data_IF_824642045718
#
_entry.id   IF_824642045718
#
_cell.length_a   1.000
_cell.length_b   1.000
_cell.length_c   1.000
_cell.angle_alpha   90.00
_cell.angle_beta   90.00
_cell.angle_gamma   90.00
#
_symmetry.space_group_name_H-M   'P 1'
#
loop_
_entity.id
_entity.type
_entity.pdbx_description
1 polymer ?
2 non-polymer ?
3 non-polymer ?
4 non-polymer ?
5 water ?
#
# COMPACT_ATOMS: atom_id res chain seq x y z
N UNK A 5 -11.61 19.28 25.30
CA UNK A 5 -12.57 19.22 24.18
C UNK A 5 -11.99 18.31 23.09
N UNK A 6 -12.87 17.80 22.23
CA UNK A 6 -12.41 17.02 21.08
C UNK A 6 -11.80 17.94 20.04
N UNK A 7 -10.82 17.42 19.29
CA UNK A 7 -10.22 18.17 18.19
C UNK A 7 -11.20 18.24 17.01
N UNK A 8 -11.90 17.15 16.76
CA UNK A 8 -12.84 17.08 15.65
C UNK A 8 -14.02 16.17 15.97
N UNK A 9 -15.17 16.50 15.39
CA UNK A 9 -16.29 15.60 15.39
C UNK A 9 -16.81 15.54 13.97
N UNK A 10 -16.78 14.33 13.41
CA UNK A 10 -17.19 14.12 12.02
C UNK A 10 -18.40 13.23 11.99
N UNK A 11 -19.51 13.79 11.53
CA UNK A 11 -20.72 13.00 11.38
C UNK A 11 -20.88 12.58 9.93
N UNK A 12 -21.44 11.41 9.71
CA UNK A 12 -21.63 10.92 8.36
C UNK A 12 -22.85 10.06 8.28
N UNK A 13 -23.39 9.88 7.07
CA UNK A 13 -24.57 9.09 6.88
C UNK A 13 -24.26 7.64 7.22
N UNK A 14 -23.09 7.18 6.82
CA UNK A 14 -22.69 5.80 7.05
C UNK A 14 -21.28 5.73 7.56
N UNK A 15 -21.03 4.75 8.43
CA UNK A 15 -19.63 4.43 8.86
C UNK A 15 -19.43 2.93 8.68
N UNK A 16 -18.47 2.54 7.83
CA UNK A 16 -18.12 1.14 7.68
C UNK A 16 -16.97 0.92 8.63
N UNK A 17 -17.18 0.10 9.68
CA UNK A 17 -16.19 0.03 10.75
C UNK A 17 -15.05 -0.90 10.40
N UNK A 18 -15.37 -1.97 9.70
CA UNK A 18 -14.38 -3.09 9.42
C UNK A 18 -14.10 -3.90 10.72
N UNK A 19 -14.81 -3.61 11.80
CA UNK A 19 -14.63 -4.43 13.03
C UNK A 19 -15.24 -5.78 12.86
N UNK A 20 -16.40 -5.81 12.24
CA UNK A 20 -17.05 -7.03 11.86
C UNK A 20 -17.48 -6.84 10.46
N UNK A 21 -17.40 -7.90 9.64
CA UNK A 21 -17.83 -7.82 8.24
C UNK A 21 -19.30 -7.44 8.20
N UNK A 22 -19.63 -6.42 7.41
CA UNK A 22 -21.01 -6.07 7.21
C UNK A 22 -21.47 -4.98 8.15
N UNK A 23 -20.70 -4.70 9.18
CA UNK A 23 -21.14 -3.66 10.14
C UNK A 23 -21.10 -2.23 9.56
N UNK A 24 -22.26 -1.56 9.55
CA UNK A 24 -22.35 -0.18 9.06
C UNK A 24 -23.19 0.60 10.05
N UNK A 25 -22.63 1.64 10.62
CA UNK A 25 -23.39 2.47 11.56
C UNK A 25 -24.06 3.59 10.76
N UNK A 26 -25.31 3.90 11.11
CA UNK A 26 -26.05 4.90 10.35
C UNK A 26 -26.21 6.16 11.17
N UNK A 27 -25.95 7.30 10.54
CA UNK A 27 -26.06 8.60 11.21
C UNK A 27 -25.32 8.66 12.53
N UNK A 28 -24.05 8.24 12.52
CA UNK A 28 -23.18 8.34 13.69
C UNK A 28 -22.09 9.30 13.45
N UNK A 29 -21.29 9.55 14.47
CA UNK A 29 -20.26 10.52 14.37
C UNK A 29 -19.02 9.97 15.06
N UNK A 30 -17.88 10.38 14.55
CA UNK A 30 -16.58 10.04 15.13
C UNK A 30 -16.00 11.26 15.84
N UNK A 31 -15.68 11.08 17.13
CA UNK A 31 -15.02 12.12 17.87
C UNK A 31 -13.54 11.80 17.98
N UNK A 32 -12.71 12.79 17.73
CA UNK A 32 -11.27 12.62 17.67
C UNK A 32 -10.53 13.47 18.70
N UNK A 33 -9.64 12.83 19.46
CA UNK A 33 -8.68 13.60 20.29
C UNK A 33 -7.35 12.90 20.35
N UNK A 34 -6.30 13.70 20.44
CA UNK A 34 -4.91 13.19 20.47
C UNK A 34 -4.65 12.32 19.26
N UNK A 35 -5.30 12.63 18.13
CA UNK A 35 -5.06 11.89 16.88
C UNK A 35 -5.75 10.52 16.78
N UNK A 36 -6.54 10.19 17.81
CA UNK A 36 -7.20 8.90 17.91
C UNK A 36 -8.70 9.01 17.92
N UNK A 37 -9.35 7.89 17.61
CA UNK A 37 -10.81 7.76 17.67
C UNK A 37 -11.21 7.69 19.15
N UNK A 38 -11.82 8.76 19.65
CA UNK A 38 -12.14 8.87 21.07
C UNK A 38 -13.53 8.35 21.40
N UNK A 39 -14.47 8.50 20.46
CA UNK A 39 -15.82 8.01 20.68
C UNK A 39 -16.48 7.84 19.37
N UNK A 40 -17.40 6.86 19.29
CA UNK A 40 -18.26 6.62 18.13
C UNK A 40 -19.71 6.68 18.64
N UNK A 41 -20.42 7.74 18.30
CA UNK A 41 -21.71 8.02 18.94
C UNK A 41 -22.79 8.44 17.96
N UNK A 42 -24.07 8.29 18.37
CA UNK A 42 -25.17 8.81 17.53
C UNK A 42 -24.99 10.30 17.18
N UNK A 43 -25.28 10.68 15.93
CA UNK A 43 -25.00 12.04 15.51
C UNK A 43 -25.79 13.05 16.35
N UNK A 44 -26.92 12.60 16.90
CA UNK A 44 -27.75 13.43 17.76
C UNK A 44 -27.00 13.84 19.03
N UNK A 45 -26.32 12.87 19.66
CA UNK A 45 -25.52 13.11 20.87
C UNK A 45 -24.29 13.98 20.58
N UNK A 46 -23.83 14.00 19.34
CA UNK A 46 -22.63 14.76 18.98
C UNK A 46 -22.84 16.25 19.03
N UNK A 47 -24.04 16.69 18.66
CA UNK A 47 -24.35 18.11 18.54
C UNK A 47 -24.04 18.92 19.82
N UNK A 48 -24.16 18.26 20.98
CA UNK A 48 -23.92 18.93 22.25
C UNK A 48 -22.60 18.59 22.95
N UNK A 49 -21.55 18.35 22.16
CA UNK A 49 -20.19 18.16 22.70
C UNK A 49 -19.26 19.23 22.16
N UNK A 50 -18.28 19.65 22.96
CA UNK A 50 -17.36 20.68 22.51
C UNK A 50 -16.36 20.08 21.53
N UNK A 51 -16.07 20.82 20.46
CA UNK A 51 -15.07 20.42 19.49
C UNK A 51 -14.42 21.63 18.86
N UNK A 52 -13.13 21.54 18.57
CA UNK A 52 -12.44 22.59 17.83
C UNK A 52 -13.00 22.72 16.41
N UNK A 53 -13.40 21.61 15.81
CA UNK A 53 -13.97 21.61 14.47
C UNK A 53 -15.09 20.59 14.43
N UNK A 54 -16.19 20.92 13.76
CA UNK A 54 -17.26 19.98 13.52
C UNK A 54 -17.41 19.86 12.03
N UNK A 55 -17.70 18.65 11.55
CA UNK A 55 -17.93 18.46 10.14
C UNK A 55 -19.11 17.54 9.91
N UNK A 56 -19.99 17.97 9.01
CA UNK A 56 -21.19 17.21 8.70
C UNK A 56 -21.10 16.71 7.28
N UNK A 57 -21.30 15.40 7.09
CA UNK A 57 -21.13 14.79 5.76
C UNK A 57 -22.34 13.97 5.37
N UNK A 58 -23.48 14.64 5.04
CA UNK A 58 -24.62 13.83 4.60
C UNK A 58 -24.30 13.07 3.30
N UNK A 59 -24.87 11.90 3.17
CA UNK A 59 -24.66 11.11 1.96
C UNK A 59 -23.21 10.66 1.77
N UNK A 60 -22.38 10.80 2.81
CA UNK A 60 -20.98 10.29 2.74
C UNK A 60 -20.88 9.07 3.57
N UNK A 61 -19.99 8.14 3.16
CA UNK A 61 -19.62 7.04 4.02
C UNK A 61 -18.20 7.34 4.57
N UNK A 62 -18.00 7.14 5.88
CA UNK A 62 -16.67 7.26 6.51
C UNK A 62 -16.18 5.84 6.71
N UNK A 64 -12.15 3.34 7.31
CA UNK A 64 -10.71 3.47 7.53
C UNK A 64 -10.02 3.84 6.21
N UNK A 65 -8.89 4.55 6.28
CA UNK A 65 -8.14 4.91 5.09
C UNK A 65 -7.61 3.60 4.46
N UNK A 66 -7.43 3.62 3.16
CA UNK A 66 -6.93 2.43 2.47
C UNK A 66 -5.41 2.32 2.68
N UNK A 67 -4.93 1.09 2.78
CA UNK A 67 -3.50 0.81 3.03
C UNK A 67 -2.94 0.09 1.78
N UNK A 68 -2.12 0.82 1.04
CA UNK A 68 -1.46 0.28 -0.17
C UNK A 68 -0.24 -0.51 0.30
N UNK A 69 -0.37 -1.84 0.30
CA UNK A 69 0.61 -2.67 0.93
C UNK A 69 1.86 -2.92 0.02
N UNK A 70 1.87 -2.36 -1.19
CA UNK A 70 3.03 -2.54 -2.10
C UNK A 70 3.09 -1.54 -3.19
N UNK A 71 4.01 -0.59 -3.03
CA UNK A 71 4.25 0.41 -4.09
C UNK A 71 5.71 0.68 -4.36
N UNK A 72 5.96 1.31 -5.52
CA UNK A 72 7.25 1.89 -5.89
C UNK A 72 6.98 3.32 -6.33
N UNK A 73 6.71 4.18 -5.35
CA UNK A 73 6.03 5.43 -5.60
C UNK A 73 6.73 6.27 -6.63
N UNK A 74 8.05 6.36 -6.54
CA UNK A 74 8.81 7.18 -7.50
C UNK A 74 8.61 6.77 -8.98
N UNK A 76 6.00 6.53 -10.41
CA UNK A 76 4.94 7.36 -10.95
C UNK A 76 5.44 8.16 -12.16
N UNK A 77 6.74 8.53 -12.13
CA UNK A 77 7.33 9.35 -13.23
C UNK A 77 7.50 8.55 -14.53
N UNK A 78 7.27 7.24 -14.48
CA UNK A 78 7.45 6.40 -15.65
C UNK A 78 6.09 5.89 -16.13
N UNK A 79 5.03 6.42 -15.55
CA UNK A 79 3.65 5.99 -15.88
C UNK A 79 3.36 6.08 -17.38
N UNK A 80 3.11 4.92 -18.02
CA UNK A 80 2.70 4.91 -19.42
C UNK A 80 3.80 5.32 -20.40
N UNK A 81 5.05 5.24 -19.96
CA UNK A 81 6.17 5.57 -20.82
C UNK A 81 6.30 4.49 -21.91
N UNK A 82 6.17 3.22 -21.50
CA UNK A 82 6.19 2.10 -22.42
C UNK A 82 5.26 1.00 -21.95
N UNK A 83 4.39 0.53 -22.85
CA UNK A 83 3.38 -0.46 -22.47
C UNK A 83 3.28 -1.57 -23.53
N UNK A 84 2.70 -2.69 -23.14
CA UNK A 84 2.27 -3.72 -24.08
C UNK A 84 3.44 -4.40 -24.82
N UNK A 85 4.56 -4.44 -24.18
CA UNK A 85 5.75 -5.04 -24.78
C UNK A 85 6.02 -6.37 -24.12
N UNK A 86 6.79 -7.22 -24.79
CA UNK A 86 7.32 -8.39 -24.09
C UNK A 86 8.11 -7.91 -22.90
N UNK A 87 8.09 -8.68 -21.80
CA UNK A 87 8.68 -8.18 -20.53
C UNK A 87 10.17 -7.90 -20.67
N UNK A 89 11.83 -7.03 -23.29
CA UNK A 89 11.93 -5.83 -24.09
C UNK A 89 11.60 -4.56 -23.24
N UNK A 90 10.50 -4.62 -22.53
CA UNK A 90 10.05 -3.51 -21.72
C UNK A 90 11.14 -3.10 -20.71
N UNK A 91 11.67 -4.07 -20.00
CA UNK A 91 12.68 -3.79 -18.97
C UNK A 91 14.02 -3.40 -19.59
N UNK A 92 14.53 -4.25 -20.48
CA UNK A 92 15.86 -4.04 -21.06
C UNK A 92 15.99 -2.77 -21.90
N UNK A 93 14.99 -2.47 -22.71
CA UNK A 93 15.09 -1.37 -23.66
C UNK A 93 14.42 -0.09 -23.26
N UNK A 94 13.50 -0.14 -22.29
CA UNK A 94 12.78 1.07 -21.88
C UNK A 94 12.96 1.44 -20.38
N UNK A 95 12.58 0.53 -19.48
CA UNK A 95 12.54 0.92 -18.08
C UNK A 95 13.95 1.08 -17.46
N UNK A 96 14.82 0.08 -17.66
CA UNK A 96 16.14 0.10 -17.02
C UNK A 96 17.06 1.18 -17.56
N UNK A 97 17.06 1.40 -18.88
CA UNK A 97 17.91 2.48 -19.36
C UNK A 97 17.39 3.83 -18.85
N UNK A 98 16.08 3.98 -18.73
CA UNK A 98 15.52 5.24 -18.27
C UNK A 98 15.86 5.48 -16.79
N UNK A 99 15.70 4.44 -15.98
CA UNK A 99 16.11 4.51 -14.58
C UNK A 99 17.59 4.81 -14.44
N UNK A 100 18.42 4.14 -15.25
CA UNK A 100 19.87 4.35 -15.13
C UNK A 100 20.26 5.79 -15.42
N UNK A 101 19.60 6.38 -16.39
CA UNK A 101 19.85 7.77 -16.80
C UNK A 101 19.33 8.79 -15.78
N UNK A 102 18.15 8.52 -15.21
CA UNK A 102 17.40 9.53 -14.46
C UNK A 102 17.24 9.36 -12.96
N UNK A 103 17.37 8.13 -12.43
CA UNK A 103 17.06 7.97 -11.01
C UNK A 103 18.18 8.44 -10.05
N UNK A 104 17.97 9.63 -9.47
CA UNK A 104 18.77 10.11 -8.35
C UNK A 104 17.82 10.62 -7.27
N UNK A 105 18.34 11.31 -6.27
CA UNK A 105 17.48 11.82 -5.16
C UNK A 105 16.33 12.63 -5.70
N UNK A 106 16.59 13.43 -6.73
CA UNK A 106 15.57 14.36 -7.26
C UNK A 106 14.36 13.64 -7.84
N UNK A 107 14.64 12.65 -8.67
CA UNK A 107 13.63 11.77 -9.27
C UNK A 107 12.83 11.12 -8.18
N UNK A 108 13.51 10.58 -7.17
CA UNK A 108 12.79 9.82 -6.09
C UNK A 108 11.91 10.77 -5.26
N UNK A 109 12.44 11.93 -4.90
CA UNK A 109 11.63 12.87 -4.15
C UNK A 109 10.43 13.34 -5.00
N UNK A 110 10.68 13.81 -6.22
CA UNK A 110 9.59 14.33 -7.05
C UNK A 110 8.53 13.27 -7.34
N UNK A 111 9.00 12.08 -7.69
CA UNK A 111 8.11 10.94 -8.03
C UNK A 111 7.31 10.46 -6.82
N UNK A 112 7.93 10.47 -5.65
CA UNK A 112 7.24 10.09 -4.43
C UNK A 112 6.15 11.10 -4.10
N UNK A 113 6.47 12.36 -4.22
CA UNK A 113 5.47 13.43 -3.95
C UNK A 113 4.31 13.30 -4.91
N UNK A 114 4.61 13.11 -6.18
CA UNK A 114 3.55 12.96 -7.15
C UNK A 114 2.63 11.76 -6.82
N UNK A 115 3.24 10.60 -6.57
CA UNK A 115 2.49 9.41 -6.13
C UNK A 115 1.63 9.70 -4.87
N UNK A 117 0.40 12.57 -3.79
CA UNK A 117 -0.76 13.40 -4.11
C UNK A 117 -1.87 12.57 -4.78
N UNK A 118 -1.48 11.64 -5.67
CA UNK A 118 -2.46 10.77 -6.30
C UNK A 118 -3.12 9.81 -5.28
N UNK A 120 -3.37 10.15 -1.92
CA UNK A 120 -4.29 10.85 -1.01
C UNK A 120 -5.60 11.16 -1.73
N UNK A 121 -5.52 11.59 -2.97
CA UNK A 121 -6.74 11.90 -3.74
C UNK A 121 -7.66 10.72 -3.87
N UNK A 122 -7.11 9.50 -3.84
CA UNK A 122 -7.95 8.35 -3.92
C UNK A 122 -8.25 7.64 -2.62
N UNK A 123 -7.96 8.28 -1.48
CA UNK A 123 -8.33 7.69 -0.17
C UNK A 123 -7.29 6.74 0.45
N UNK A 124 -6.05 6.73 -0.11
CA UNK A 124 -4.97 5.95 0.52
C UNK A 124 -4.30 6.73 1.61
N UNK A 125 -4.25 6.14 2.81
CA UNK A 125 -3.62 6.80 3.95
C UNK A 125 -2.25 6.22 4.32
N UNK A 126 -2.00 4.95 3.96
CA UNK A 126 -0.71 4.30 4.30
C UNK A 126 -0.10 3.72 3.05
N UNK A 127 1.18 3.97 2.86
CA UNK A 127 1.88 3.34 1.74
C UNK A 127 3.07 2.48 2.22
N UNK A 128 3.13 1.24 1.77
CA UNK A 128 4.26 0.36 2.01
C UNK A 128 5.13 0.39 0.75
N UNK A 129 6.10 1.30 0.73
CA UNK A 129 6.88 1.56 -0.47
C UNK A 129 8.18 0.78 -0.51
N UNK A 131 11.87 1.37 -2.78
CA UNK A 131 12.63 1.93 -3.90
C UNK A 131 14.06 2.23 -3.45
N UNK A 132 14.71 3.18 -4.11
CA UNK A 132 16.06 3.60 -3.80
C UNK A 132 15.99 4.98 -3.19
N UNK A 133 17.14 5.53 -2.76
CA UNK A 133 17.18 6.93 -2.23
C UNK A 133 16.13 7.10 -1.12
N UNK A 134 16.30 6.27 -0.08
CA UNK A 134 15.33 6.12 1.02
C UNK A 134 15.13 7.44 1.77
N UNK A 135 16.15 8.27 1.83
CA UNK A 135 16.00 9.59 2.48
C UNK A 135 15.01 10.48 1.71
N UNK A 136 15.02 10.37 0.39
CA UNK A 136 14.10 11.14 -0.44
C UNK A 136 12.68 10.69 -0.24
N UNK A 137 12.45 9.37 -0.17
CA UNK A 137 11.11 8.87 0.06
C UNK A 137 10.65 9.29 1.45
N UNK A 138 11.55 9.23 2.43
CA UNK A 138 11.20 9.63 3.80
C UNK A 138 10.83 11.10 3.87
N UNK A 139 11.61 11.94 3.18
CA UNK A 139 11.34 13.38 3.17
C UNK A 139 9.97 13.65 2.55
N UNK A 140 9.67 12.96 1.45
CA UNK A 140 8.38 13.09 0.81
C UNK A 140 7.26 12.66 1.72
N UNK A 141 7.48 11.55 2.43
CA UNK A 141 6.43 11.02 3.34
C UNK A 141 6.13 11.99 4.47
N UNK A 142 7.16 12.58 5.07
CA UNK A 142 6.92 13.58 6.13
C UNK A 142 6.27 14.85 5.58
N UNK A 143 6.61 15.21 4.34
CA UNK A 143 5.96 16.36 3.70
C UNK A 143 4.45 16.12 3.47
N UNK A 144 4.10 14.95 2.96
CA UNK A 144 2.68 14.64 2.65
C UNK A 144 1.85 14.43 3.91
N UNK A 145 2.48 13.90 4.95
CA UNK A 145 1.74 13.49 6.18
C UNK A 145 1.11 12.10 6.10
N UNK A 147 1.01 7.94 6.31
CA UNK A 147 1.68 6.97 7.15
C UNK A 147 2.57 6.20 6.17
N UNK A 148 3.89 6.34 6.32
CA UNK A 148 4.82 5.90 5.26
C UNK A 148 5.75 4.82 5.77
N UNK A 149 5.80 3.70 5.07
CA UNK A 149 6.84 2.68 5.26
C UNK A 149 7.80 2.76 4.10
N UNK A 150 9.05 3.17 4.40
CA UNK A 150 10.10 3.36 3.39
C UNK A 150 10.88 2.05 3.32
N UNK A 151 10.90 1.44 2.15
CA UNK A 151 11.52 0.14 1.99
C UNK A 151 12.91 0.33 1.40
N UNK A 152 13.92 0.00 2.20
CA UNK A 152 15.31 0.16 1.78
C UNK A 152 15.68 -0.98 0.84
N UNK A 153 15.62 -0.73 -0.47
CA UNK A 153 15.79 -1.83 -1.41
C UNK A 153 17.21 -2.36 -1.42
N UNK A 154 17.34 -3.66 -1.62
CA UNK A 154 18.65 -4.29 -1.59
C UNK A 154 18.73 -5.22 -2.77
N UNK A 155 19.79 -5.06 -3.57
CA UNK A 155 20.00 -5.76 -4.87
C UNK A 155 21.47 -6.14 -4.83
N UNK A 156 21.88 -7.13 -5.64
CA UNK A 156 23.33 -7.43 -5.71
C UNK A 156 24.07 -6.52 -6.71
N UNK A 157 23.37 -6.07 -7.76
CA UNK A 157 24.09 -5.34 -8.78
C UNK A 157 24.06 -3.84 -8.57
N UNK A 158 25.02 -3.13 -9.18
CA UNK A 158 25.13 -1.69 -8.99
C UNK A 158 24.07 -0.91 -9.74
N UNK A 159 23.59 0.15 -9.08
CA UNK A 159 22.69 1.12 -9.67
C UNK A 159 23.26 2.49 -9.31
N UNK A 160 22.57 3.57 -9.70
CA UNK A 160 23.01 4.91 -9.27
C UNK A 160 23.12 5.04 -7.77
N UNK A 161 22.23 4.36 -7.05
CA UNK A 161 22.15 4.48 -5.61
C UNK A 161 23.27 3.83 -4.82
N UNK A 162 23.63 2.60 -5.21
CA UNK A 162 24.55 1.80 -4.41
C UNK A 162 25.19 0.75 -5.29
N UNK A 163 26.36 0.29 -4.88
CA UNK A 163 27.24 -0.49 -5.75
C UNK A 163 27.18 -2.01 -5.53
N UNK A 164 26.78 -2.44 -4.34
CA UNK A 164 26.62 -3.86 -4.05
C UNK A 164 25.72 -4.01 -2.85
N UNK A 165 25.36 -5.25 -2.54
CA UNK A 165 24.41 -5.51 -1.42
C UNK A 165 24.77 -4.84 -0.08
N UNK A 166 26.02 -4.98 0.35
CA UNK A 166 26.44 -4.31 1.60
C UNK A 166 26.29 -2.79 1.50
N UNK A 167 26.44 -2.24 0.30
CA UNK A 167 26.33 -0.79 0.10
C UNK A 167 24.84 -0.36 0.19
N UNK A 168 23.92 -1.15 -0.37
CA UNK A 168 22.49 -0.81 -0.25
C UNK A 168 22.12 -0.81 1.24
N UNK A 169 22.62 -1.79 1.97
CA UNK A 169 22.28 -1.99 3.37
C UNK A 169 22.82 -0.82 4.21
N UNK A 170 24.08 -0.45 3.95
CA UNK A 170 24.75 0.57 4.77
C UNK A 170 24.10 1.92 4.54
N UNK A 171 23.78 2.20 3.29
CA UNK A 171 23.24 3.50 2.94
C UNK A 171 21.82 3.61 3.44
N UNK A 172 21.10 2.49 3.41
CA UNK A 172 19.73 2.49 3.89
C UNK A 172 19.70 2.71 5.39
N UNK A 174 21.99 4.18 7.16
CA UNK A 174 22.47 5.53 7.45
C UNK A 174 21.34 6.53 7.31
N UNK A 175 20.56 6.39 6.24
CA UNK A 175 19.41 7.29 6.02
C UNK A 175 18.31 7.08 7.07
N UNK A 176 18.03 5.82 7.41
CA UNK A 176 17.10 5.52 8.51
C UNK A 176 17.47 6.30 9.79
N UNK A 177 18.75 6.34 10.10
CA UNK A 177 19.21 7.01 11.33
C UNK A 177 18.94 8.54 11.36
N UNK A 178 18.68 9.15 10.20
CA UNK A 178 18.38 10.59 10.14
C UNK A 178 16.89 10.88 10.38
N UNK A 179 16.08 9.84 10.54
CA UNK A 179 14.63 9.99 10.60
C UNK A 179 14.06 9.27 11.79
N UNK A 180 14.83 9.19 12.86
CA UNK A 180 14.42 8.44 14.04
C UNK A 180 13.37 9.19 14.85
N UNK A 181 12.50 8.45 15.52
CA UNK A 181 11.48 9.06 16.39
C UNK A 181 10.31 9.68 15.66
N UNK A 182 10.14 9.35 14.36
CA UNK A 182 8.97 9.84 13.61
C UNK A 182 7.85 8.83 13.63
N UNK A 183 6.76 9.23 14.24
CA UNK A 183 5.65 8.36 14.47
C UNK A 183 5.03 7.79 13.16
N UNK A 184 5.03 8.58 12.11
CA UNK A 184 4.36 8.16 10.84
C UNK A 184 5.35 7.66 9.79
N UNK A 185 6.62 7.55 10.16
CA UNK A 185 7.60 7.08 9.20
C UNK A 185 8.33 5.88 9.75
N UNK A 186 8.30 4.78 9.00
CA UNK A 186 8.95 3.52 9.44
C UNK A 186 9.78 2.97 8.28
N UNK A 187 11.06 2.72 8.53
CA UNK A 187 11.92 2.09 7.53
C UNK A 187 11.84 0.56 7.66
N UNK A 188 11.90 -0.11 6.51
CA UNK A 188 11.92 -1.58 6.43
C UNK A 188 13.11 -2.00 5.60
N UNK A 189 13.48 -3.27 5.70
CA UNK A 189 14.49 -3.80 4.79
C UNK A 189 13.78 -4.45 3.61
N UNK A 190 14.26 -4.17 2.41
CA UNK A 190 13.56 -4.59 1.20
C UNK A 190 14.47 -5.31 0.21
N UNK A 191 14.91 -6.50 0.56
CA UNK A 191 15.58 -7.30 -0.46
C UNK A 191 14.60 -7.46 -1.63
N UNK A 192 15.06 -7.17 -2.85
CA UNK A 192 14.16 -7.04 -3.97
C UNK A 192 13.37 -8.30 -4.31
N UNK A 193 14.07 -9.44 -4.47
CA UNK A 193 13.41 -10.69 -4.87
C UNK A 193 14.42 -11.83 -4.75
N UNK A 194 13.92 -13.06 -4.73
CA UNK A 194 14.86 -14.17 -4.61
C UNK A 194 15.90 -14.21 -5.76
N UNK A 195 15.51 -13.76 -6.95
CA UNK A 195 16.39 -13.88 -8.14
C UNK A 195 17.39 -12.74 -8.27
N UNK A 196 17.37 -11.79 -7.33
CA UNK A 196 18.32 -10.64 -7.36
C UNK A 196 19.08 -10.53 -6.05
N UNK A 197 18.86 -11.48 -5.16
CA UNK A 197 19.45 -11.41 -3.84
C UNK A 197 20.10 -12.77 -3.50
N UNK A 198 21.35 -12.74 -3.06
CA UNK A 198 22.08 -13.97 -2.74
C UNK A 198 21.76 -14.53 -1.35
N UNK A 199 22.07 -15.80 -1.13
CA UNK A 199 21.87 -16.38 0.20
C UNK A 199 22.52 -15.55 1.26
N UNK A 200 23.74 -15.10 1.02
CA UNK A 200 24.44 -14.40 2.05
C UNK A 200 23.78 -13.07 2.36
N UNK A 201 23.27 -12.41 1.33
CA UNK A 201 22.57 -11.13 1.54
C UNK A 201 21.25 -11.38 2.33
N UNK A 202 20.52 -12.42 1.98
CA UNK A 202 19.30 -12.78 2.77
C UNK A 202 19.65 -13.02 4.25
N UNK A 203 20.77 -13.69 4.50
CA UNK A 203 21.19 -13.92 5.89
C UNK A 203 21.49 -12.62 6.60
N UNK A 204 22.12 -11.67 5.91
CA UNK A 204 22.44 -10.41 6.54
C UNK A 204 21.14 -9.64 6.84
N UNK A 205 20.18 -9.76 5.93
CA UNK A 205 18.87 -9.12 6.13
C UNK A 205 18.15 -9.72 7.34
N UNK A 206 18.15 -11.05 7.45
CA UNK A 206 17.53 -11.71 8.58
C UNK A 206 18.15 -11.22 9.89
N UNK A 207 19.47 -11.15 9.92
CA UNK A 207 20.18 -10.76 11.16
C UNK A 207 19.88 -9.32 11.52
N UNK A 208 19.96 -8.47 10.50
CA UNK A 208 19.77 -7.06 10.73
C UNK A 208 18.34 -6.71 11.15
N UNK A 209 17.37 -7.34 10.50
CA UNK A 209 15.95 -7.05 10.79
C UNK A 209 15.64 -7.48 12.22
N UNK A 210 16.26 -8.59 12.63
CA UNK A 210 16.10 -9.08 14.00
C UNK A 210 16.73 -8.11 15.04
N UNK A 211 17.97 -7.69 14.80
CA UNK A 211 18.69 -6.74 15.67
C UNK A 211 17.95 -5.42 15.83
N UNK A 212 17.39 -4.92 14.74
CA UNK A 212 16.77 -3.59 14.73
C UNK A 212 15.26 -3.62 14.78
N UNK A 213 14.69 -4.82 14.83
CA UNK A 213 13.25 -5.07 14.84
C UNK A 213 12.54 -4.38 13.65
N UNK A 215 10.57 -4.70 9.70
CA UNK A 215 9.86 -5.52 8.75
C UNK A 215 10.77 -5.87 7.57
N UNK A 216 10.45 -6.98 6.89
CA UNK A 216 11.10 -7.32 5.63
C UNK A 216 10.02 -7.32 4.55
N UNK A 217 10.34 -6.71 3.42
CA UNK A 217 9.39 -6.48 2.36
C UNK A 217 10.07 -6.98 1.10
N UNK A 218 9.51 -8.01 0.47
CA UNK A 218 10.24 -8.74 -0.62
C UNK A 218 9.26 -9.24 -1.67
N UNK A 219 9.60 -9.14 -2.97
CA UNK A 219 8.76 -9.75 -4.01
C UNK A 219 9.00 -11.25 -4.02
N UNK A 220 7.96 -12.04 -3.80
CA UNK A 220 8.14 -13.52 -3.74
C UNK A 220 7.11 -14.30 -4.59
N UNK A 221 7.60 -15.24 -5.42
CA UNK A 221 6.75 -16.07 -6.24
C UNK A 221 5.84 -15.27 -7.17
N UNK A 222 6.39 -14.24 -7.80
CA UNK A 222 5.58 -13.46 -8.77
C UNK A 222 5.35 -14.23 -10.10
N UNK A 223 6.37 -14.94 -10.59
CA UNK A 223 6.29 -15.55 -11.93
C UNK A 223 6.65 -17.04 -11.92
N UNK A 224 6.12 -17.78 -12.88
CA UNK A 224 6.52 -19.19 -13.08
C UNK A 224 8.02 -19.32 -13.38
N UNK A 225 8.57 -18.41 -14.20
CA UNK A 225 10.02 -18.40 -14.45
C UNK A 225 10.85 -18.28 -13.16
N UNK A 226 10.45 -17.36 -12.26
CA UNK A 226 11.16 -17.18 -11.00
C UNK A 226 11.16 -18.49 -10.23
N UNK A 227 9.99 -19.11 -10.13
CA UNK A 227 9.87 -20.25 -9.29
C UNK A 227 10.66 -21.46 -9.88
N UNK A 228 10.61 -21.62 -11.20
CA UNK A 228 11.29 -22.74 -11.91
C UNK A 228 12.81 -22.52 -11.97
N UNK A 229 13.24 -21.28 -12.18
CA UNK A 229 14.67 -20.97 -12.19
C UNK A 229 15.32 -21.13 -10.84
N UNK A 230 14.56 -20.88 -9.77
CA UNK A 230 15.06 -21.06 -8.45
C UNK A 230 15.54 -22.51 -8.21
N UNK A 231 14.79 -23.45 -8.71
CA UNK A 231 15.10 -24.87 -8.49
C UNK A 231 16.45 -25.21 -9.14
N UNK A 232 16.64 -24.70 -10.35
CA UNK A 232 17.90 -24.94 -11.07
C UNK A 232 19.08 -24.21 -10.41
N UNK A 233 18.84 -23.05 -9.85
CA UNK A 233 19.94 -22.32 -9.26
C UNK A 233 20.18 -22.60 -7.78
N UNK A 234 19.12 -22.90 -7.05
CA UNK A 234 19.24 -23.08 -5.62
C UNK A 234 18.76 -24.43 -5.17
N UNK A 235 18.20 -25.20 -6.09
CA UNK A 235 17.81 -26.59 -5.82
C UNK A 235 16.44 -26.75 -5.20
N UNK A 236 15.75 -25.63 -4.97
CA UNK A 236 14.41 -25.71 -4.41
C UNK A 236 13.65 -24.42 -4.78
N UNK A 237 12.31 -24.46 -4.70
CA UNK A 237 11.51 -23.28 -5.00
C UNK A 237 11.83 -22.16 -4.02
N UNK A 238 11.51 -20.89 -4.42
CA UNK A 238 11.99 -19.78 -3.57
C UNK A 238 11.47 -19.82 -2.14
N UNK A 239 10.20 -20.11 -1.93
CA UNK A 239 9.73 -20.12 -0.51
C UNK A 239 10.49 -21.11 0.37
N UNK A 240 10.82 -22.28 -0.19
CA UNK A 240 11.55 -23.30 0.56
C UNK A 240 12.98 -22.80 0.84
N UNK A 241 13.57 -22.14 -0.15
CA UNK A 241 14.89 -21.54 0.05
C UNK A 241 14.82 -20.48 1.13
N UNK A 242 13.79 -19.62 1.08
CA UNK A 242 13.74 -18.57 2.04
C UNK A 242 13.47 -19.13 3.43
N UNK A 243 12.68 -20.21 3.51
CA UNK A 243 12.49 -20.87 4.79
C UNK A 243 13.83 -21.37 5.36
N UNK A 244 14.61 -22.05 4.53
CA UNK A 244 15.95 -22.52 4.93
C UNK A 244 16.83 -21.37 5.44
N UNK A 245 16.71 -20.20 4.80
CA UNK A 245 17.53 -19.02 5.15
C UNK A 245 17.01 -18.22 6.36
N UNK A 246 15.79 -18.54 6.80
CA UNK A 246 15.24 -17.90 8.01
C UNK A 246 14.37 -16.69 7.72
N UNK A 247 14.03 -16.48 6.45
CA UNK A 247 13.31 -15.27 6.04
C UNK A 247 11.80 -15.30 6.33
N UNK A 248 11.22 -16.49 6.51
CA UNK A 248 9.77 -16.57 6.68
C UNK A 248 9.35 -16.46 8.15
N UNK A 249 8.68 -15.36 8.49
CA UNK A 249 8.25 -15.11 9.85
C UNK A 249 7.24 -13.98 9.79
N UNK A 250 6.69 -13.61 10.94
CA UNK A 250 5.63 -12.62 10.92
C UNK A 250 6.10 -11.24 10.49
N UNK A 251 7.39 -10.99 10.50
CA UNK A 251 7.85 -9.64 10.03
C UNK A 251 7.93 -9.53 8.51
N UNK A 252 7.67 -10.61 7.79
CA UNK A 252 7.80 -10.60 6.33
C UNK A 252 6.47 -10.21 5.65
N UNK A 253 6.53 -9.20 4.78
CA UNK A 253 5.43 -8.83 3.87
C UNK A 253 5.87 -9.32 2.50
N UNK A 254 5.20 -10.39 2.01
CA UNK A 254 5.62 -11.03 0.78
C UNK A 254 4.78 -10.51 -0.37
N UNK A 255 5.36 -9.68 -1.22
CA UNK A 255 4.59 -9.16 -2.35
C UNK A 255 4.38 -10.15 -3.48
N UNK A 256 3.22 -10.03 -4.11
CA UNK A 256 2.78 -10.89 -5.24
C UNK A 256 2.27 -12.26 -4.82
N UNK A 258 2.02 -15.14 -6.30
CA UNK A 258 1.09 -15.59 -7.34
C UNK A 258 1.12 -17.11 -7.54
N UNK A 259 2.33 -17.67 -7.62
CA UNK A 259 2.46 -19.10 -7.92
C UNK A 259 2.74 -19.87 -6.69
N UNK A 260 1.69 -20.44 -6.10
CA UNK A 260 1.82 -21.17 -4.85
C UNK A 260 1.21 -22.55 -5.00
N UNK A 261 1.87 -23.56 -4.47
CA UNK A 261 1.16 -24.85 -4.35
C UNK A 261 0.54 -24.94 -2.99
N UNK A 262 -0.22 -25.99 -2.70
CA UNK A 262 -0.95 -26.02 -1.41
C UNK A 262 -0.01 -26.13 -0.21
N UNK A 263 1.13 -26.79 -0.40
CA UNK A 263 2.15 -26.88 0.64
C UNK A 263 2.72 -25.49 0.99
N UNK A 264 2.86 -24.64 -0.02
CA UNK A 264 3.38 -23.29 0.19
C UNK A 264 2.36 -22.37 0.86
N UNK A 265 1.07 -22.57 0.56
CA UNK A 265 0.01 -21.88 1.31
C UNK A 265 0.09 -22.23 2.80
N UNK A 266 0.24 -23.52 3.11
CA UNK A 266 0.38 -23.95 4.50
C UNK A 266 1.66 -23.42 5.17
N UNK A 267 2.77 -23.40 4.42
CA UNK A 267 4.06 -22.82 4.85
C UNK A 267 3.92 -21.35 5.27
N UNK A 268 3.25 -20.56 4.40
CA UNK A 268 2.97 -19.16 4.70
C UNK A 268 2.17 -19.06 6.00
N UNK A 269 1.10 -19.82 6.10
CA UNK A 269 0.26 -19.76 7.32
C UNK A 269 1.06 -20.14 8.58
N UNK A 270 1.87 -21.18 8.49
CA UNK A 270 2.66 -21.61 9.64
C UNK A 270 3.71 -20.62 10.12
N UNK A 271 4.25 -19.81 9.20
CA UNK A 271 5.26 -18.83 9.55
C UNK A 271 4.71 -17.44 9.74
N UNK A 272 3.41 -17.28 9.55
CA UNK A 272 2.74 -16.02 9.87
C UNK A 272 3.12 -14.85 8.99
N UNK A 273 3.66 -15.13 7.81
CA UNK A 273 3.95 -14.00 6.91
C UNK A 273 2.63 -13.45 6.39
N UNK A 274 2.68 -12.26 5.79
CA UNK A 274 1.51 -11.66 5.11
C UNK A 274 1.85 -11.52 3.64
N UNK A 275 0.84 -11.42 2.79
CA UNK A 275 1.10 -11.19 1.36
C UNK A 275 0.49 -9.87 0.91
N UNK A 276 1.09 -9.25 -0.11
CA UNK A 276 0.47 -8.12 -0.79
C UNK A 276 0.03 -8.56 -2.17
N UNK A 277 -1.29 -8.49 -2.39
CA UNK A 277 -1.88 -8.92 -3.64
C UNK A 277 -1.96 -7.74 -4.57
N UNK A 278 -1.39 -7.86 -5.78
CA UNK A 278 -1.26 -6.74 -6.69
C UNK A 278 -1.91 -7.08 -8.02
N UNK A 279 -3.24 -7.13 -8.06
CA UNK A 279 -3.95 -7.73 -9.22
C UNK A 279 -3.69 -7.05 -10.56
N UNK A 280 -3.68 -5.71 -10.62
CA UNK A 280 -3.51 -5.06 -11.93
C UNK A 280 -2.13 -5.39 -12.51
N UNK A 281 -1.11 -5.29 -11.68
CA UNK A 281 0.27 -5.55 -12.11
C UNK A 281 0.40 -7.03 -12.53
N UNK A 282 -0.21 -7.91 -11.76
CA UNK A 282 -0.13 -9.34 -12.07
C UNK A 282 -0.85 -9.65 -13.38
N UNK A 284 -1.42 -7.19 -15.91
CA UNK A 284 -0.77 -6.44 -16.96
C UNK A 284 0.54 -7.04 -17.35
N UNK A 285 1.29 -7.58 -16.37
CA UNK A 285 2.56 -8.29 -16.66
C UNK A 285 2.36 -9.79 -16.95
N UNK A 286 1.09 -10.24 -17.01
CA UNK A 286 0.75 -11.65 -17.31
C UNK A 286 1.47 -12.60 -16.36
N UNK A 287 1.51 -12.22 -15.08
CA UNK A 287 2.11 -13.06 -14.04
C UNK A 287 1.18 -14.23 -13.66
N UNK A 288 -0.12 -13.95 -13.56
CA UNK A 288 -1.07 -14.98 -13.14
C UNK A 288 -2.00 -14.49 -12.04
N UNK A 289 -2.72 -15.44 -11.44
CA UNK A 289 -3.72 -15.12 -10.44
C UNK A 289 -3.36 -15.70 -9.06
N UNK A 290 -3.03 -14.83 -8.13
CA UNK A 290 -2.71 -15.24 -6.76
C UNK A 290 -3.95 -15.88 -6.11
N UNK A 291 -3.75 -17.04 -5.44
CA UNK A 291 -4.86 -17.77 -4.82
C UNK A 291 -5.25 -17.16 -3.46
N UNK A 292 -5.68 -15.90 -3.50
CA UNK A 292 -5.93 -15.16 -2.27
C UNK A 292 -6.96 -15.84 -1.34
N UNK A 293 -7.95 -16.51 -1.93
CA UNK A 293 -9.00 -17.20 -1.13
C UNK A 293 -8.40 -18.33 -0.33
N UNK A 294 -7.50 -19.09 -0.97
CA UNK A 294 -6.81 -20.17 -0.28
C UNK A 294 -5.95 -19.60 0.86
N UNK A 295 -5.25 -18.50 0.56
CA UNK A 295 -4.40 -17.88 1.54
C UNK A 295 -5.18 -17.39 2.73
N UNK A 297 -8.21 -18.32 3.59
CA UNK A 297 -8.81 -19.49 4.30
C UNK A 297 -7.84 -20.20 5.24
N UNK A 298 -6.55 -20.15 4.90
CA UNK A 298 -5.49 -20.70 5.75
C UNK A 298 -5.10 -19.79 6.93
N UNK A 299 -5.66 -18.57 6.97
CA UNK A 299 -5.39 -17.62 8.06
C UNK A 299 -4.29 -16.60 7.78
N UNK A 300 -3.85 -16.53 6.52
CA UNK A 300 -2.82 -15.56 6.13
C UNK A 300 -3.45 -14.17 5.89
N UNK A 301 -2.81 -13.11 6.41
CA UNK A 301 -3.25 -11.72 6.12
C UNK A 301 -2.88 -11.37 4.69
N UNK A 302 -3.89 -11.21 3.84
CA UNK A 302 -3.66 -10.77 2.44
C UNK A 302 -4.17 -9.33 2.30
N UNK A 303 -3.23 -8.42 2.10
CA UNK A 303 -3.48 -7.01 1.86
C UNK A 303 -3.41 -6.78 0.34
N UNK A 304 -3.55 -5.53 -0.07
CA UNK A 304 -3.63 -5.22 -1.49
C UNK A 304 -2.66 -4.09 -1.74
N UNK A 305 -1.90 -4.21 -2.82
CA UNK A 305 -1.06 -3.07 -3.28
C UNK A 305 -1.32 -2.78 -4.73
N UNK A 306 -0.78 -1.66 -5.21
CA UNK A 306 -0.96 -1.29 -6.61
C UNK A 306 0.27 -1.66 -7.44
N UNK A 307 1.39 -1.93 -6.77
CA UNK A 307 2.71 -1.99 -7.39
C UNK A 307 3.03 -0.60 -7.96
N UNK A 308 3.99 -0.55 -8.87
CA UNK A 308 4.41 0.76 -9.47
C UNK A 308 3.47 1.24 -10.58
N UNK A 309 3.39 2.56 -10.78
CA UNK A 309 2.48 3.13 -11.78
C UNK A 309 2.86 2.78 -13.20
N UNK A 310 4.07 2.26 -13.42
CA UNK A 310 4.41 1.77 -14.76
C UNK A 310 3.82 0.40 -15.13
N UNK A 311 3.22 -0.30 -14.17
CA UNK A 311 2.53 -1.53 -14.51
C UNK A 311 1.21 -1.63 -13.77
N UNK A 312 0.36 -0.65 -14.01
CA UNK A 312 -0.97 -0.64 -13.41
C UNK A 312 -2.07 -0.04 -14.35
N UNK A 313 -2.01 1.23 -14.75
CA UNK A 313 -0.98 2.22 -14.41
C UNK A 313 -1.52 3.30 -13.46
N UNK A 314 -2.48 2.91 -12.60
CA UNK A 314 -3.05 3.83 -11.59
C UNK A 314 -2.46 3.50 -10.20
N UNK A 315 -2.58 4.45 -9.27
CA UNK A 315 -2.30 4.17 -7.85
C UNK A 315 -3.61 4.26 -7.08
N UNK A 316 -4.64 3.64 -7.63
CA UNK A 316 -6.04 3.82 -7.14
C UNK A 316 -6.41 2.56 -6.34
N UNK A 318 -9.09 1.98 -4.52
CA UNK A 318 -10.50 1.56 -4.76
C UNK A 318 -10.62 0.63 -6.00
N UNK A 319 -9.98 1.04 -7.09
CA UNK A 319 -9.98 0.27 -8.32
C UNK A 319 -9.25 -1.03 -8.07
N UNK A 320 -8.18 -0.99 -7.25
CA UNK A 320 -7.39 -2.23 -7.01
C UNK A 320 -8.21 -3.21 -6.14
N UNK A 321 -8.96 -2.67 -5.18
CA UNK A 321 -9.82 -3.49 -4.32
C UNK A 321 -10.95 -4.14 -5.11
N UNK A 322 -11.58 -3.36 -5.99
CA UNK A 322 -12.58 -3.91 -6.90
C UNK A 322 -11.98 -5.02 -7.76
N UNK A 323 -10.79 -4.76 -8.32
CA UNK A 323 -10.13 -5.77 -9.19
C UNK A 323 -9.79 -7.04 -8.44
N UNK A 324 -9.32 -6.89 -7.20
CA UNK A 324 -9.08 -8.06 -6.34
C UNK A 324 -10.37 -8.91 -6.20
N UNK A 325 -11.49 -8.25 -5.93
CA UNK A 325 -12.76 -8.97 -5.80
C UNK A 325 -13.21 -9.64 -7.09
N UNK A 326 -13.03 -8.96 -8.22
CA UNK A 326 -13.40 -9.54 -9.50
C UNK A 326 -12.50 -10.68 -9.95
N UNK A 327 -11.21 -10.46 -9.82
CA UNK A 327 -10.23 -11.48 -10.23
C UNK A 327 -10.36 -12.74 -9.37
N UNK A 328 -10.69 -12.57 -8.09
CA UNK A 328 -10.85 -13.74 -7.21
C UNK A 328 -11.99 -14.65 -7.70
N UNK A 329 -13.05 -14.04 -8.22
CA UNK A 329 -14.23 -14.81 -8.63
C UNK A 329 -13.97 -15.53 -9.92
N UNK A 330 -13.28 -14.85 -10.84
CA UNK A 330 -13.07 -15.47 -12.15
C UNK A 330 -12.00 -16.56 -11.99
N UNK A 331 -11.11 -16.38 -11.03
CA UNK A 331 -10.01 -17.35 -10.78
C UNK A 331 -10.52 -18.63 -10.12
N UNK A 332 -11.48 -18.49 -9.21
CA UNK A 332 -12.07 -19.65 -8.55
C UNK A 332 -13.34 -20.16 -9.24
N UNK A 333 -13.83 -19.40 -10.23
CA UNK A 333 -15.14 -19.65 -10.82
C UNK A 333 -16.25 -19.77 -9.75
N UNK A 334 -16.14 -18.97 -8.72
CA UNK A 334 -17.14 -18.97 -7.65
C UNK A 334 -17.53 -17.53 -7.36
N UNK A 335 -18.79 -17.17 -7.64
CA UNK A 335 -19.23 -15.79 -7.46
C UNK A 335 -19.28 -15.34 -5.99
N UNK A 336 -19.21 -16.28 -5.04
CA UNK A 336 -19.17 -15.89 -3.63
C UNK A 336 -17.75 -15.66 -3.10
N UNK A 337 -16.73 -15.87 -3.91
CA UNK A 337 -15.35 -15.62 -3.44
C UNK A 337 -15.13 -14.12 -3.23
N UNK A 338 -14.36 -13.78 -2.18
CA UNK A 338 -14.01 -12.39 -1.82
C UNK A 338 -15.22 -11.45 -1.93
N UNK A 339 -16.21 -11.61 -1.05
CA UNK A 339 -17.35 -10.64 -1.05
C UNK A 339 -16.86 -9.25 -0.70
N UNK A 340 -17.70 -8.26 -0.94
CA UNK A 340 -17.30 -6.85 -0.74
C UNK A 340 -16.69 -6.60 0.66
N UNK A 341 -17.32 -7.11 1.73
CA UNK A 341 -16.75 -6.89 3.07
C UNK A 341 -15.34 -7.44 3.19
N UNK A 342 -15.13 -8.63 2.64
CA UNK A 342 -13.80 -9.22 2.62
C UNK A 342 -12.77 -8.36 1.86
N UNK A 343 -13.15 -7.86 0.70
CA UNK A 343 -12.29 -6.98 -0.09
C UNK A 343 -11.91 -5.72 0.66
N UNK A 344 -12.90 -5.09 1.30
CA UNK A 344 -12.61 -3.95 2.16
C UNK A 344 -11.62 -4.28 3.28
N UNK A 345 -11.79 -5.44 3.91
CA UNK A 345 -10.86 -5.88 4.93
C UNK A 345 -9.44 -6.08 4.35
N UNK A 347 -8.20 -4.40 1.87
CA UNK A 347 -7.68 -3.05 1.62
C UNK A 347 -7.35 -2.20 2.86
N UNK A 348 -7.81 -2.64 4.06
CA UNK A 348 -7.66 -1.82 5.25
C UNK A 348 -7.01 -2.67 6.37
N UNK A 349 -7.83 -3.39 7.11
CA UNK A 349 -7.30 -4.11 8.29
C UNK A 349 -6.22 -5.18 7.96
N UNK A 350 -6.32 -5.84 6.82
CA UNK A 350 -5.27 -6.84 6.46
C UNK A 350 -3.93 -6.16 6.17
N UNK A 351 -3.97 -4.97 5.60
CA UNK A 351 -2.74 -4.22 5.38
C UNK A 351 -2.11 -3.84 6.70
N UNK A 352 -2.95 -3.48 7.68
CA UNK A 352 -2.46 -3.15 8.98
C UNK A 352 -1.84 -4.36 9.64
N UNK A 353 -2.51 -5.51 9.52
CA UNK A 353 -1.99 -6.76 10.09
C UNK A 353 -0.61 -7.04 9.49
N UNK A 354 -0.49 -6.87 8.17
CA UNK A 354 0.78 -7.18 7.50
C UNK A 354 1.90 -6.30 8.05
N UNK A 355 1.55 -5.05 8.35
CA UNK A 355 2.53 -4.08 8.72
C UNK A 355 2.78 -4.08 10.26
N UNK A 356 2.08 -4.94 10.98
CA UNK A 356 2.28 -5.04 12.44
C UNK A 356 1.69 -3.88 13.21
N UNK A 357 0.64 -3.28 12.67
CA UNK A 357 0.00 -2.13 13.30
C UNK A 357 -1.54 -2.26 13.37
N UNK A 358 -2.06 -3.48 13.31
CA UNK A 358 -3.53 -3.67 13.29
C UNK A 358 -4.16 -3.31 14.63
N UNK A 359 -3.35 -3.23 15.69
CA UNK A 359 -3.87 -2.73 16.98
C UNK A 359 -4.00 -1.20 16.97
N UNK A 360 -3.41 -0.54 15.96
CA UNK A 360 -3.37 0.93 15.89
C UNK A 360 -4.21 1.57 14.75
N UNK A 361 -4.30 0.89 13.61
CA UNK A 361 -5.08 1.39 12.45
C UNK A 361 -5.81 0.27 11.76
N UNK A 362 -6.61 0.63 10.74
CA UNK A 362 -7.23 -0.42 9.93
C UNK A 362 -8.71 -0.64 10.15
N UNK A 363 -9.24 -0.12 11.27
CA UNK A 363 -10.68 -0.20 11.51
C UNK A 363 -11.15 0.97 12.36
N UNK A 364 -12.45 1.24 12.30
CA UNK A 364 -13.04 2.30 13.09
C UNK A 364 -13.40 1.76 14.50
N UNK A 365 -12.47 1.97 15.44
CA UNK A 365 -12.59 1.43 16.81
C UNK A 365 -12.00 2.46 17.77
N UNK A 366 -12.67 2.67 18.89
CA UNK A 366 -12.16 3.61 19.84
C UNK A 366 -10.74 3.21 20.30
N UNK A 367 -9.85 4.17 20.34
CA UNK A 367 -8.48 3.91 20.79
C UNK A 367 -7.51 3.76 19.64
N UNK A 368 -8.03 3.52 18.43
CA UNK A 368 -7.18 3.46 17.22
C UNK A 368 -6.93 4.83 16.68
N UNK A 369 -5.85 4.97 15.93
CA UNK A 369 -5.50 6.25 15.32
C UNK A 369 -6.49 6.60 14.20
N UNK A 370 -6.79 7.89 14.08
CA UNK A 370 -7.86 8.35 13.20
C UNK A 370 -7.39 8.49 11.74
N UNK A 371 -7.08 7.34 11.13
CA UNK A 371 -6.73 7.26 9.71
C UNK A 371 -8.05 6.93 8.98
N UNK A 372 -8.71 7.96 8.45
CA UNK A 372 -10.09 7.80 7.96
C UNK A 372 -10.24 8.48 6.63
N UNK A 373 -11.21 8.02 5.86
CA UNK A 373 -11.58 8.72 4.64
C UNK A 373 -13.08 8.87 4.55
N UNK A 374 -13.51 9.83 3.75
CA UNK A 374 -14.94 10.01 3.47
C UNK A 374 -15.15 9.97 1.96
N UNK A 375 -16.19 9.26 1.55
CA UNK A 375 -16.60 9.21 0.13
C UNK A 375 -18.00 9.76 0.01
N UNK A 376 -18.16 10.60 -0.98
CA UNK A 376 -19.45 11.20 -1.30
C UNK A 376 -20.21 10.28 -2.21
N UNK A 377 -21.28 9.65 -1.72
CA UNK A 377 -22.02 8.70 -2.55
C UNK A 377 -23.22 9.35 -3.27
N UNK A 378 -23.42 10.65 -3.08
CA UNK A 378 -24.53 11.37 -3.78
C UNK A 378 -24.08 11.72 -5.20
N UNK A 379 -23.70 10.71 -5.94
CA UNK A 379 -23.34 10.87 -7.37
C UNK A 379 -24.10 9.81 -8.16
N UNK A 380 -24.31 10.03 -9.46
CA UNK A 380 -25.03 9.06 -10.25
C UNK A 380 -24.33 7.70 -10.21
N UNK A 381 -23.01 7.72 -10.08
CA UNK A 381 -22.21 6.48 -10.18
C UNK A 381 -22.49 5.53 -9.01
N UNK A 382 -23.04 6.07 -7.94
CA UNK A 382 -23.38 5.26 -6.77
C UNK A 382 -24.83 5.48 -6.34
N UNK A 383 -25.69 5.64 -7.32
CA UNK A 383 -27.12 5.84 -7.09
C UNK A 383 -27.84 4.69 -7.79
N UNK A 384 -28.90 4.12 -7.16
CA UNK A 384 -29.39 4.38 -5.80
C UNK A 384 -28.42 3.88 -4.77
N UNK A 385 -28.42 4.48 -3.59
CA UNK A 385 -27.48 4.09 -2.51
C UNK A 385 -28.12 3.06 -1.59
N UNK A 386 -28.06 1.79 -1.97
CA UNK A 386 -28.64 0.75 -1.15
C UNK A 386 -27.77 0.42 0.06
N UNK A 387 -26.51 0.08 -0.20
CA UNK A 387 -25.60 -0.44 0.83
C UNK A 387 -24.22 0.05 0.50
N UNK A 388 -23.64 0.80 1.43
CA UNK A 388 -22.39 1.43 1.08
C UNK A 388 -21.24 0.47 0.92
N UNK A 389 -21.30 -0.71 1.58
CA UNK A 389 -20.21 -1.68 1.45
C UNK A 389 -20.07 -2.15 0.01
N UNK A 390 -21.19 -2.60 -0.55
CA UNK A 390 -21.23 -3.01 -1.95
C UNK A 390 -20.75 -1.89 -2.85
N UNK A 391 -21.27 -0.67 -2.64
CA UNK A 391 -20.85 0.46 -3.52
C UNK A 391 -19.39 0.78 -3.42
N UNK A 392 -18.84 0.82 -2.20
CA UNK A 392 -17.42 1.12 -2.06
C UNK A 392 -16.57 0.19 -2.94
N UNK A 393 -16.93 -1.07 -2.94
CA UNK A 393 -16.15 -2.09 -3.72
C UNK A 393 -16.50 -2.12 -5.21
N UNK A 394 -17.77 -2.05 -5.55
CA UNK A 394 -18.15 -2.36 -6.95
C UNK A 394 -18.56 -1.20 -7.80
N UNK A 395 -18.79 -0.02 -7.20
CA UNK A 395 -19.31 1.14 -7.97
C UNK A 395 -18.57 2.46 -7.77
N UNK A 396 -18.25 2.78 -6.50
CA UNK A 396 -17.61 4.04 -6.15
C UNK A 396 -16.23 4.16 -6.82
N UNK A 397 -15.80 5.39 -7.00
CA UNK A 397 -14.53 5.63 -7.68
C UNK A 397 -13.64 6.58 -6.91
N UNK A 398 -12.38 6.61 -7.30
CA UNK A 398 -11.39 7.44 -6.66
C UNK A 398 -11.81 8.93 -6.60
N UNK A 399 -12.64 9.34 -7.56
CA UNK A 399 -13.04 10.74 -7.66
C UNK A 399 -14.04 11.16 -6.55
N UNK A 400 -14.60 10.16 -5.87
CA UNK A 400 -15.63 10.38 -4.87
C UNK A 400 -15.06 10.55 -3.45
N UNK A 401 -13.76 10.31 -3.30
CA UNK A 401 -13.15 10.56 -1.98
C UNK A 401 -13.08 12.09 -1.75
N UNK A 402 -13.70 12.58 -0.66
CA UNK A 402 -13.78 14.03 -0.47
C UNK A 402 -12.80 14.51 0.59
N UNK A 403 -12.58 13.66 1.58
CA UNK A 403 -11.76 14.02 2.74
C UNK A 403 -10.88 12.87 3.14
N UNK A 404 -9.68 13.20 3.58
CA UNK A 404 -8.72 12.21 4.10
C UNK A 404 -8.06 12.76 5.36
N UNK A 405 -8.00 11.91 6.38
CA UNK A 405 -7.26 12.22 7.63
C UNK A 405 -6.29 11.11 7.95
N UNK A 406 -5.12 11.49 8.46
CA UNK A 406 -4.15 10.50 8.98
C UNK A 406 -3.82 10.95 10.40
N UNK A 407 -4.08 10.08 11.39
CA UNK A 407 -3.90 10.46 12.78
C UNK A 407 -4.68 11.74 13.08
N UNK A 408 -5.86 11.83 12.50
CA UNK A 408 -6.76 12.95 12.74
C UNK A 408 -6.41 14.24 12.03
N UNK A 409 -5.32 14.24 11.28
CA UNK A 409 -4.92 15.45 10.57
C UNK A 409 -5.40 15.42 9.13
N UNK A 410 -6.15 16.46 8.72
CA UNK A 410 -6.63 16.56 7.31
C UNK A 410 -5.49 16.67 6.30
N UNK A 411 -5.45 15.68 5.42
CA UNK A 411 -4.56 15.70 4.25
C UNK A 411 -5.31 16.17 3.00
N UNK A 413 -9.31 18.03 1.97
CA UNK A 413 -10.61 18.55 2.39
C UNK A 413 -11.39 19.06 1.18
N UNK A 414 -12.55 18.47 0.94
CA UNK A 414 -13.36 18.72 -0.27
C UNK A 414 -12.48 18.66 -1.54
N UNK A 415 -11.63 17.62 -1.60
CA UNK A 415 -10.74 17.37 -2.72
C UNK A 415 -9.67 18.44 -2.98
N UNK A 416 -9.37 19.23 -1.94
CA UNK A 416 -8.24 20.14 -1.99
C UNK A 416 -7.14 19.56 -1.10
N UNK A 417 -5.96 19.28 -1.65
CA UNK A 417 -4.86 18.77 -0.86
C UNK A 417 -4.38 19.84 0.12
N UNK A 418 -4.19 19.45 1.38
CA UNK A 418 -3.85 20.43 2.42
C UNK A 418 -2.37 20.48 2.78
N UNK A 419 -1.61 19.42 2.43
CA UNK A 419 -0.18 19.34 2.80
C UNK A 419 0.76 19.42 1.58
N UNK A 420 0.18 19.20 0.40
CA UNK A 420 0.92 19.23 -0.87
C UNK A 420 0.32 20.26 -1.80
N UNK A 421 1.17 20.89 -2.61
CA UNK A 421 0.75 21.88 -3.60
C UNK A 421 0.48 21.15 -4.93
N UNK A 422 -0.78 20.95 -5.24
CA UNK A 422 -1.15 20.18 -6.41
C UNK A 422 -0.54 20.77 -7.69
N UNK A 423 -0.50 22.11 -7.80
CA UNK A 423 0.14 22.76 -8.98
C UNK A 423 1.60 22.38 -9.11
N UNK A 424 2.32 22.42 -7.98
CA UNK A 424 3.70 22.04 -7.94
C UNK A 424 3.89 20.59 -8.40
N UNK A 425 3.03 19.68 -7.95
CA UNK A 425 3.14 18.28 -8.37
C UNK A 425 2.99 18.15 -9.89
N UNK A 426 2.00 18.86 -10.45
CA UNK A 426 1.80 18.82 -11.93
C UNK A 426 3.02 19.36 -12.62
N UNK A 427 3.56 20.46 -12.11
CA UNK A 427 4.76 21.05 -12.70
C UNK A 427 5.98 20.11 -12.65
N UNK A 428 6.17 19.41 -11.52
CA UNK A 428 7.29 18.44 -11.42
C UNK A 428 7.11 17.33 -12.41
N UNK A 429 5.87 16.89 -12.57
CA UNK A 429 5.61 15.80 -13.51
C UNK A 429 5.86 16.26 -14.95
N UNK A 430 5.48 17.50 -15.23
CA UNK A 430 5.70 18.07 -16.56
C UNK A 430 7.17 18.22 -16.90
N UNK A 431 7.94 18.60 -15.90
CA UNK A 431 9.41 18.73 -16.01
C UNK A 431 9.99 17.36 -16.34
N UNK A 432 9.55 16.34 -15.60
CA UNK A 432 10.04 14.99 -15.85
C UNK A 432 9.66 14.45 -17.21
N UNK A 433 8.48 14.80 -17.69
CA UNK A 433 8.07 14.44 -19.07
C UNK A 433 9.13 14.97 -20.08
N UNK A 434 9.50 16.24 -19.94
CA UNK A 434 10.49 16.84 -20.84
C UNK A 434 11.85 16.19 -20.70
N UNK A 435 12.26 15.89 -19.46
CA UNK A 435 13.57 15.33 -19.20
C UNK A 435 13.67 13.92 -19.75
N UNK A 436 12.63 13.16 -19.57
CA UNK A 436 12.64 11.74 -19.99
C UNK A 436 12.53 11.63 -21.51
N UNK A 437 11.69 12.47 -22.12
CA UNK A 437 11.47 12.40 -23.59
C UNK A 437 12.50 13.23 -24.38
N UNK A 438 13.39 13.91 -23.67
CA UNK A 438 14.38 14.81 -24.28
C UNK A 438 13.69 15.94 -25.09
N UNK A 439 12.71 16.60 -24.47
CA UNK A 439 12.08 17.79 -25.03
C UNK A 439 12.37 18.96 -24.09
N UNK A 440 12.33 20.19 -24.60
CA UNK A 440 13.01 21.27 -23.86
C UNK A 440 12.13 22.48 -23.65
#
# INVERSE_FOLDING_TARGET
XPQSRYEKIISARWIITVETDGEVLENHAIAIRDGKIAAIIPAADAAGLEADERLELPDHVLXPGLINLHGHSAXSLLRGLADDKALXDWLTNYIWPTEGKHVHDDFVFDGSLLAXGEXIRGGTTTINDXYFYNAAVARAGLASGXRTFVGCSILEFPTNYASNADDYIAKGXAERSQFLGEDLLTFTLAPHAPYTVSDDTFRKVVTLAEQEDXLIHCHIHETADEVNNSVKEHGQRPLARLQRLGLLSPRLVAAHXVHLNDAEVELAARHGLSTAHNPASNXKLASGISPVSKLXDAGVAVGIGTDGAASNNKLDXLAETRLAALLAKVGTLDPTSVPAAAAIRXATLNGARALGIADKVGSVKVGKQADLIALDLAQLETAPAFDPISHVVYAAGREQVSHVWVKGRALXRERKLTTLDESDLKARAGDWRNRILAKEGHHHHHH
#
